data_IF_856657513020
#
_entry.id   IF_856657513020
#
_cell.length_a   1.000
_cell.length_b   1.000
_cell.length_c   1.000
_cell.angle_alpha   90.00
_cell.angle_beta   90.00
_cell.angle_gamma   90.00
#
_symmetry.space_group_name_H-M   'P 1'
#
loop_
_entity.id
_entity.type
_entity.pdbx_description
1 polymer ?
#
# COMPACT_ATOMS: atom_id res chain seq x y z
N UNK A 1 14.48 12.37 -4.05
CA UNK A 1 13.54 13.08 -5.03
C UNK A 1 12.95 14.41 -4.02
N UNK A 2 12.80 15.32 -4.79
CA UNK A 2 12.87 16.82 -4.31
C UNK A 2 11.47 17.42 -4.32
N UNK A 3 10.49 16.16 -4.49
CA UNK A 3 8.92 16.67 -5.23
C UNK A 3 8.25 15.56 -4.39
N UNK A 4 7.32 16.35 -4.62
CA UNK A 4 5.55 15.56 -3.55
C UNK A 4 5.83 13.93 -4.64
N UNK A 5 5.69 12.96 -3.75
CA UNK A 5 5.81 11.54 -4.36
C UNK A 5 4.17 11.02 -3.75
N UNK A 6 2.89 10.69 -5.06
CA UNK A 6 1.79 9.91 -4.54
C UNK A 6 1.91 8.60 -5.10
N UNK A 7 1.93 7.03 -4.53
CA UNK A 7 2.07 6.32 -5.20
C UNK A 7 0.74 5.79 -4.53
N UNK A 8 -0.84 4.83 -5.54
CA UNK A 8 -1.21 3.88 -5.97
C UNK A 8 -1.44 2.81 -6.07
N UNK A 9 -1.70 1.66 -5.34
CA UNK A 9 -1.63 0.34 -5.82
C UNK A 9 -3.42 0.46 -6.68
N UNK A 10 -3.33 -0.03 -7.41
CA UNK A 10 -4.46 0.02 -8.28
C UNK A 10 -5.36 -1.43 -8.96
N UNK A 11 -4.24 -2.82 -8.23
CA UNK A 11 -4.77 -3.80 -8.37
C UNK A 11 -3.92 -4.54 -7.59
N UNK A 12 -3.14 -5.63 -8.53
CA UNK A 12 -1.73 -6.53 -7.48
C UNK A 12 -0.35 -5.51 -7.44
N UNK A 13 -0.05 -5.28 -5.82
CA UNK A 13 1.51 -4.40 -5.63
C UNK A 13 2.12 -6.08 -5.49
N UNK A 14 2.98 -6.51 -6.30
CA UNK A 14 3.88 -7.50 -5.89
C UNK A 14 5.41 -7.06 -5.47
N UNK A 15 5.30 -7.89 -4.46
CA UNK A 15 6.91 -7.89 -3.71
C UNK A 15 7.83 -6.30 -4.02
N UNK A 16 9.35 -6.75 -4.24
CA UNK A 16 10.04 -5.49 -4.24
C UNK A 16 9.80 -5.02 -6.31
N UNK A 17 9.20 -5.37 -6.64
CA UNK A 17 8.66 -5.14 -8.20
C UNK A 17 7.67 -3.66 -7.70
N UNK A 18 6.79 -3.85 -7.24
CA UNK A 18 5.58 -2.74 -6.68
C UNK A 18 6.48 -2.02 -5.73
N UNK A 19 7.43 -2.42 -4.56
CA UNK A 19 8.13 -1.74 -3.89
C UNK A 19 8.87 -0.63 -4.54
N UNK A 20 9.64 -1.22 -5.77
CA UNK A 20 10.18 -0.32 -6.78
C UNK A 20 10.05 1.40 -7.31
N UNK A 21 8.33 1.23 -7.23
CA UNK A 21 7.59 2.58 -7.06
C UNK A 21 6.65 3.34 -6.16
N UNK A 22 6.73 2.34 -4.76
CA UNK A 22 5.47 2.87 -4.07
C UNK A 22 6.85 3.22 -3.14
N UNK A 23 8.10 3.66 -2.72
CA UNK A 23 8.70 4.63 -2.27
C UNK A 23 8.13 5.90 -2.31
N UNK A 24 7.24 6.50 -1.63
CA UNK A 24 6.48 7.40 -1.92
C UNK A 24 6.42 8.40 -0.44
N UNK A 25 5.35 9.70 -0.23
CA UNK A 25 5.07 10.37 0.91
C UNK A 25 3.81 10.02 1.19
N UNK A 26 2.86 9.99 0.17
CA UNK A 26 1.93 9.18 0.25
C UNK A 26 1.70 7.89 -0.64
N UNK A 27 1.46 6.56 -0.17
CA UNK A 27 0.91 5.55 -0.45
C UNK A 27 -0.33 5.24 0.03
N UNK A 28 -1.43 5.02 -1.18
CA UNK A 28 -2.71 4.78 -1.45
C UNK A 28 -2.90 3.36 -1.94
N UNK A 29 -4.32 2.44 -1.24
CA UNK A 29 -4.80 1.59 -1.79
C UNK A 29 -5.88 1.80 -2.71
N UNK A 30 -6.64 1.09 -3.76
CA UNK A 30 -7.81 0.74 -4.09
C UNK A 30 -8.38 -0.24 -3.14
N UNK A 31 -9.54 0.17 -2.69
CA UNK A 31 -10.05 -1.02 -2.01
C UNK A 31 -9.75 -2.37 -1.38
N UNK A 32 -10.15 -2.55 -3.17
CA UNK A 32 -10.05 -4.42 -3.35
C UNK A 32 -8.84 -4.83 -4.02
N UNK A 33 -7.53 -4.02 -4.11
CA UNK A 33 -6.07 -4.10 -4.76
C UNK A 33 -5.30 -4.76 -3.05
N UNK A 34 -4.61 -5.61 -3.70
CA UNK A 34 -3.86 -6.63 -2.66
C UNK A 34 -1.89 -5.09 -2.68
N UNK A 35 -1.58 -5.87 -1.54
CA UNK A 35 0.10 -5.17 -1.13
C UNK A 35 0.82 -6.70 -0.78
N UNK A 36 1.62 -7.34 -1.41
CA UNK A 36 2.12 -8.27 -0.43
C UNK A 36 3.32 -8.40 -1.21
N UNK A 37 4.58 -9.04 -0.11
CA UNK A 37 6.23 -9.89 -0.21
C UNK A 37 6.22 -10.51 -1.13
N UNK A 38 5.32 -11.58 -1.41
CA UNK A 38 5.67 -12.41 -1.92
C UNK A 38 3.96 -13.23 -2.75
N UNK A 39 3.49 -13.64 -3.28
CA UNK A 39 2.58 -13.55 -4.06
C UNK A 39 1.50 -15.24 -2.94
N UNK A 40 0.25 -15.03 -2.19
CA UNK A 40 0.16 -15.83 -1.54
C UNK A 40 -0.18 -17.38 -1.95
N UNK A 41 0.16 -17.74 -2.90
CA UNK A 41 0.54 -19.16 -3.96
C UNK A 41 1.76 -19.75 -3.63
N UNK A 42 2.62 -18.90 -3.48
CA UNK A 42 4.41 -18.70 -3.37
C UNK A 42 4.58 -19.08 -1.50
N UNK A 43 3.67 -18.45 -0.78
CA UNK A 43 3.51 -18.39 0.57
C UNK A 43 3.23 -19.91 0.72
N UNK A 44 2.59 -20.06 0.14
CA UNK A 44 1.67 -21.58 0.43
C UNK A 44 2.56 -22.98 0.11
N UNK A 45 2.89 -22.67 -1.31
CA UNK A 45 3.65 -23.28 -1.44
C UNK A 45 4.80 -23.93 -0.77
N UNK A 46 5.64 -22.82 0.09
CA UNK A 46 6.83 -22.63 0.87
C UNK A 46 5.99 -23.14 2.49
N UNK A 47 5.51 -22.83 2.84
CA UNK A 47 4.83 -22.73 4.75
C UNK A 47 4.01 -24.19 4.56
N UNK A 48 3.15 -24.61 3.39
CA UNK A 48 2.16 -25.68 3.93
C UNK A 48 2.22 -26.47 2.75
N UNK A 49 3.36 -26.60 2.09
CA UNK A 49 3.94 -27.32 1.00
C UNK A 49 2.34 -27.93 -0.08
N UNK A 50 1.53 -26.94 -0.05
CA UNK A 50 0.22 -26.89 -1.52
C UNK A 50 -0.04 -25.60 -1.50
N UNK A 51 -0.03 -24.99 -2.78
CA UNK A 51 -0.82 -23.84 -2.99
C UNK A 51 -2.30 -23.80 -3.16
N UNK A 52 -3.02 -25.14 -3.03
CA UNK A 52 -4.22 -24.65 -2.90
C UNK A 52 -4.80 -24.50 -1.36
N UNK A 53 -3.92 -24.04 -0.12
CA UNK A 53 -4.02 -23.25 1.11
C UNK A 53 -2.78 -21.47 0.71
N UNK A 54 -3.57 -21.38 -0.42
CA UNK A 54 -3.59 -19.64 -0.91
C UNK A 54 -4.19 -18.63 -0.25
N UNK A 55 -5.62 -18.90 0.08
CA UNK A 55 -6.80 -18.26 0.90
C UNK A 55 -5.69 -17.89 2.34
N UNK A 56 -5.75 -19.32 2.98
CA UNK A 56 -5.20 -19.41 4.36
C UNK A 56 -3.92 -18.07 4.18
N UNK A 57 -3.16 -18.27 3.19
CA UNK A 57 -1.51 -17.45 3.26
C UNK A 57 -1.91 -16.23 3.07
N UNK A 58 -2.91 -15.88 2.27
CA UNK A 58 -3.46 -14.35 1.91
C UNK A 58 -3.99 -13.82 2.91
N UNK A 59 -4.42 -14.54 3.48
CA UNK A 59 -5.15 -13.71 4.75
C UNK A 59 -3.73 -13.83 5.93
N UNK A 60 -3.11 -15.25 6.34
CA UNK A 60 -2.38 -14.89 7.50
C UNK A 60 -1.26 -13.72 7.13
N UNK A 61 -0.84 -13.37 5.90
CA UNK A 61 -0.04 -12.47 5.11
C UNK A 61 -0.76 -11.08 5.29
N UNK A 62 -1.58 -10.76 5.58
CA UNK A 62 -2.61 -9.15 5.60
C UNK A 62 -2.76 -8.31 4.76
N UNK A 63 -2.79 -9.04 3.03
CA UNK A 63 -2.53 -8.54 2.22
C UNK A 63 -3.38 -7.05 1.59
N UNK A 64 -4.43 -7.15 2.22
CA UNK A 64 -5.72 -6.15 1.91
C UNK A 64 -5.20 -4.87 2.68
N UNK A 65 -6.04 -3.99 1.74
CA UNK A 65 -5.98 -2.48 1.96
C UNK A 65 -6.32 -2.04 3.62
N UNK A 66 -7.35 -2.78 3.73
CA UNK A 66 -7.85 -2.77 4.94
C UNK A 66 -6.66 -3.06 6.17
N UNK A 67 -6.24 -4.29 5.95
CA UNK A 67 -4.76 -4.99 6.76
C UNK A 67 -4.00 -3.90 6.98
N UNK A 68 -3.08 -3.57 5.71
CA UNK A 68 -2.21 -2.74 5.71
C UNK A 68 -2.64 -1.26 6.08
N UNK A 69 -3.65 -0.76 6.11
CA UNK A 69 -4.17 0.30 6.95
C UNK A 69 -3.99 0.26 8.51
N UNK A 70 -4.38 -0.91 8.46
CA UNK A 70 -4.37 -0.54 10.54
C UNK A 70 -3.26 -0.99 11.09
N UNK A 71 -1.93 -1.29 9.91
CA UNK A 71 -0.90 -1.52 10.55
C UNK A 71 0.46 -0.45 10.26
N UNK A 72 -0.50 0.94 9.58
CA UNK A 72 0.14 1.61 9.62
C UNK A 72 0.84 1.68 7.96
N UNK A 73 0.92 0.83 7.21
CA UNK A 73 1.86 0.97 5.95
C UNK A 73 1.36 1.43 5.00
N UNK A 74 0.15 2.03 4.83
CA UNK A 74 -0.33 2.72 4.17
C UNK A 74 -0.89 3.88 4.76
N UNK A 75 -1.45 4.94 3.40
CA UNK A 75 -2.07 6.38 4.51
C UNK A 75 -3.39 6.16 4.10
N UNK A 76 -4.26 5.78 2.80
CA UNK A 76 -5.54 6.07 2.44
C UNK A 76 -5.66 4.94 1.59
N UNK A 77 -7.44 4.69 2.00
CA UNK A 77 -7.78 3.49 1.14
C UNK A 77 -9.03 4.29 0.25
N UNK A 78 -8.55 4.22 -1.26
CA UNK A 78 -9.81 4.90 -1.96
C UNK A 78 -11.16 3.59 -2.49
N UNK A 79 -12.13 3.99 -1.51
CA UNK A 79 -13.15 3.03 -1.97
C UNK A 79 -13.36 3.63 -3.02
N UNK A 80 -14.05 1.78 -4.07
CA UNK A 80 -14.35 1.12 -4.80
C UNK A 80 -15.98 1.08 -5.16
N UNK A 81 -16.55 1.30 -6.52
CA UNK A 81 -17.88 1.19 -6.67
C UNK A 81 -18.30 -0.22 -5.66
N UNK A 82 -19.62 -0.34 -6.16
CA UNK A 82 -20.38 -1.42 -5.31
C UNK A 82 -20.36 -2.70 -6.28
N UNK A 83 -19.39 -3.35 -5.73
CA UNK A 83 -18.66 -4.70 -6.18
C UNK A 83 -17.71 -4.65 -7.30
N UNK A 84 -16.97 -3.81 -6.85
CA UNK A 84 -15.62 -3.10 -7.41
C UNK A 84 -15.70 -2.04 -8.51
N UNK A 85 -13.85 -1.65 -8.46
CA UNK A 85 -13.66 -0.50 -9.37
C UNK A 85 -14.09 -0.84 -11.10
N UNK A 86 -14.22 -2.13 -11.38
CA UNK A 86 -14.69 -2.61 -12.96
C UNK A 86 -16.02 -2.75 -13.64
N UNK A 87 -16.69 -2.30 -11.87
CA UNK A 87 -18.50 -1.97 -12.47
C UNK A 87 -18.82 -0.84 -12.93
N UNK A 88 -18.14 -0.42 -12.51
CA UNK A 88 -17.53 1.69 -12.73
C UNK A 88 -16.76 1.79 -12.67
N UNK A 89 -15.96 2.31 -13.84
CA UNK A 89 -14.75 2.54 -13.97
C UNK A 89 -14.71 4.30 -13.69
N UNK A 90 -15.64 4.89 -14.07
CA UNK A 90 -15.92 6.56 -14.22
C UNK A 90 -16.45 6.91 -12.77
N UNK A 91 -16.92 6.52 -11.66
CA UNK A 91 -17.24 6.28 -9.92
C UNK A 91 -15.89 6.25 -9.45
N UNK A 92 -14.90 4.66 -9.73
CA UNK A 92 -13.78 4.54 -9.32
C UNK A 92 -12.52 5.67 -9.59
N UNK A 93 -12.94 6.57 -10.69
CA UNK A 93 -11.90 7.36 -11.35
C UNK A 93 -12.06 8.56 -10.46
N UNK A 94 -13.22 8.08 -9.98
CA UNK A 94 -13.87 9.99 -9.66
C UNK A 94 -12.95 9.99 -7.88
N UNK A 95 -13.45 8.81 -7.39
CA UNK A 95 -12.89 8.45 -6.19
C UNK A 95 -11.21 8.37 -5.76
N UNK A 96 -10.68 8.21 -6.87
CA UNK A 96 -9.35 7.66 -7.09
C UNK A 96 -8.99 9.87 -7.13
N UNK A 97 -9.10 10.42 -8.05
CA UNK A 97 -8.95 11.56 -8.14
C UNK A 97 -9.35 12.78 -7.32
N UNK A 98 -10.31 12.68 -6.33
CA UNK A 98 -10.22 13.12 -5.40
C UNK A 98 -9.66 13.24 -4.21
N UNK A 99 -9.02 11.74 -4.09
CA UNK A 99 -8.21 11.52 -3.16
C UNK A 99 -6.72 11.76 -3.40
N UNK A 100 -6.27 11.81 -4.93
CA UNK A 100 -4.95 12.35 -5.12
C UNK A 100 -5.26 13.84 -5.00
N UNK A 101 -6.16 14.38 -5.87
CA UNK A 101 -6.41 15.69 -5.54
C UNK A 101 -6.02 16.76 -3.60
N UNK A 102 -6.19 15.70 -2.89
CA UNK A 102 -6.36 15.61 -1.24
C UNK A 102 -4.93 15.83 -0.73
N UNK A 103 -4.31 14.26 -1.36
CA UNK A 103 -2.80 14.35 -0.97
C UNK A 103 -2.61 15.44 -1.48
N UNK A 104 -2.40 15.53 -3.35
CA UNK A 104 -1.16 16.42 -3.52
C UNK A 104 -1.34 17.88 -2.86
N UNK A 105 -2.82 18.76 -2.33
CA UNK A 105 -2.70 19.54 -1.71
C UNK A 105 -1.92 19.94 -0.35
N UNK A 106 -2.23 18.60 0.05
CA UNK A 106 -1.55 18.11 1.74
C UNK A 106 0.06 18.12 1.25
N UNK A 107 0.81 17.99 0.45
CA UNK A 107 1.89 17.85 0.04
C UNK A 107 2.60 19.20 -0.78
N UNK A 108 1.74 19.73 -1.00
CA UNK A 108 2.32 20.74 -2.20
C UNK A 108 3.05 22.14 -0.91
N UNK A 109 2.51 22.43 0.23
CA UNK A 109 2.81 22.95 0.97
C UNK A 109 4.32 23.21 1.79
N UNK A 110 4.53 21.55 1.74
CA UNK A 110 5.55 21.26 2.16
C UNK A 110 7.03 21.69 1.40
N UNK A 111 8.04 21.72 2.04
CA UNK A 111 9.63 22.28 1.50
C UNK A 111 9.61 21.18 0.81
N UNK A 112 10.87 21.55 -0.03
CA UNK A 112 11.49 20.17 -0.10
C UNK A 112 12.75 19.06 0.34
N UNK A 113 12.98 20.11 1.04
CA UNK A 113 13.92 19.35 2.15
C UNK A 113 12.94 18.47 3.29
N UNK A 114 11.66 19.48 3.82
CA UNK A 114 10.72 18.67 4.45
C UNK A 114 10.19 17.16 4.45
N UNK A 115 10.02 17.81 2.51
CA UNK A 115 9.11 16.23 2.09
C UNK A 115 10.37 14.95 1.96
N UNK A 116 11.77 15.16 2.12
CA UNK A 116 12.42 14.31 2.11
C UNK A 116 12.92 13.84 3.06
N UNK A 117 13.10 14.19 4.19
CA UNK A 117 13.10 14.12 5.79
C UNK A 117 12.19 13.51 6.16
N UNK A 118 10.54 13.83 5.68
CA UNK A 118 9.58 13.08 6.13
C UNK A 118 9.69 11.55 5.81
N UNK A 119 10.07 11.80 4.60
CA UNK A 119 9.73 10.03 3.60
C UNK A 119 10.36 9.90 4.18
N UNK A 120 11.92 9.70 4.84
CA UNK A 120 12.70 9.18 4.96
C UNK A 120 12.17 8.80 6.74
N UNK A 121 11.74 9.74 7.55
CA UNK A 121 11.30 9.03 8.58
C UNK A 121 10.20 8.10 9.09
N UNK A 122 9.26 8.13 7.67
CA UNK A 122 8.53 7.55 7.44
C UNK A 122 9.03 5.94 7.45
N UNK A 123 9.79 5.90 6.40
CA UNK A 123 10.83 4.74 5.78
C UNK A 123 11.38 4.04 7.18
N UNK A 124 11.97 4.25 8.27
CA UNK A 124 12.35 4.32 9.43
C UNK A 124 11.75 4.20 10.24
N UNK A 125 10.22 4.30 10.50
CA UNK A 125 9.39 4.44 11.04
C UNK A 125 8.77 2.46 11.05
N UNK A 126 8.64 1.59 9.68
CA UNK A 126 8.23 1.05 9.71
C UNK A 126 9.31 -0.66 9.50
N UNK A 127 8.28 -1.38 10.63
CA UNK A 127 8.83 -2.32 11.50
C UNK A 127 8.21 -2.48 12.97
N UNK A 128 8.36 -3.39 13.99
CA UNK A 128 8.12 -3.50 14.87
C UNK A 128 9.18 -4.46 15.32
N UNK A 129 10.14 -4.29 16.43
CA UNK A 129 11.02 -5.44 17.08
C UNK A 129 11.32 -4.88 18.44
N UNK A 130 11.68 -6.33 19.25
CA UNK A 130 11.50 -6.34 20.24
C UNK A 130 13.29 -5.96 20.45
N UNK A 131 13.75 -4.98 21.18
CA UNK A 131 15.45 -4.54 21.10
C UNK A 131 15.87 -5.97 22.49
N UNK A 132 16.30 -6.36 22.06
CA UNK A 132 17.15 -7.44 23.30
C UNK A 132 18.04 -6.99 23.48
N UNK A 133 18.48 -6.93 25.14
CA UNK A 133 19.20 -5.79 25.60
C UNK A 133 20.39 -6.94 26.00
N UNK A 134 21.85 -6.23 25.58
CA UNK A 134 23.37 -6.95 25.32
C UNK A 134 23.72 -6.91 26.66
#
# INVERSE_FOLDING_TARGET
MKVPIISTVIGEGGSGGALAISVADMVMMLQYSIYSVISPEGCASILWKGAERASDAAEAMGVTAQRLKSLGLIDQIVDEPLGGAHRDHQEASQALRQCLRSALKQLSGISAKDLVDRRFDRLMSYGRFKEVAV
#
